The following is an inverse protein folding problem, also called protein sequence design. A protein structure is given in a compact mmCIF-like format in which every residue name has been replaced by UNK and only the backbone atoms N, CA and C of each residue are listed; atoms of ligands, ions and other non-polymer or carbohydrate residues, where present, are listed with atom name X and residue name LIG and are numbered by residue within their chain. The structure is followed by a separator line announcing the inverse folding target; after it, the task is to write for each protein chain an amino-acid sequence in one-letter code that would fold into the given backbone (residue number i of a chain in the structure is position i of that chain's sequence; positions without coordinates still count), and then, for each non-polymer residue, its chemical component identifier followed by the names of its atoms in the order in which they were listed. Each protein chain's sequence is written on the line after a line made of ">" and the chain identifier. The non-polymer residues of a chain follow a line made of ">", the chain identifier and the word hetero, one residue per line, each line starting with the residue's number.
data_IF_222144750882
#
_entry.id   IF_222144750882
#
_cell.length_a   1.000
_cell.length_b   1.000
_cell.length_c   1.000
_cell.angle_alpha   90.00
_cell.angle_beta   90.00
_cell.angle_gamma   90.00
#
_symmetry.space_group_name_H-M   'P 1'
#
loop_
_entity.id
_entity.type
_entity.pdbx_description
1 polymer ?
#
# COMPACT_ATOMS: atom_id res chain seq x y z
N UNK A 1 31.43 -61.85 5.40
CA UNK A 1 30.56 -60.92 5.09
C UNK A 1 30.20 -60.09 6.47
N UNK A 2 31.51 -59.24 7.08
CA UNK A 2 31.07 -59.28 8.72
C UNK A 2 30.47 -58.23 8.70
N UNK A 3 29.11 -57.46 9.26
CA UNK A 3 28.34 -56.63 9.60
C UNK A 3 29.19 -55.81 10.74
N UNK A 4 29.60 -54.71 10.93
CA UNK A 4 30.48 -53.51 12.28
C UNK A 4 29.24 -52.93 12.29
N UNK A 5 28.66 -53.35 13.62
CA UNK A 5 27.52 -52.54 14.17
C UNK A 5 28.07 -51.90 14.61
N UNK A 6 27.71 -50.57 14.19
CA UNK A 6 28.19 -49.11 15.08
C UNK A 6 27.58 -48.65 16.79
N UNK A 7 28.02 -48.66 17.79
CA UNK A 7 27.65 -48.55 18.76
C UNK A 7 26.77 -47.16 18.64
N UNK A 8 25.55 -46.88 19.82
CA UNK A 8 24.90 -45.36 19.32
C UNK A 8 25.58 -44.60 19.26
N UNK A 9 26.92 -44.54 20.49
CA UNK A 9 27.23 -43.17 20.22
C UNK A 9 28.61 -42.53 19.08
N UNK A 10 28.96 -43.83 18.55
CA UNK A 10 29.53 -43.56 17.27
C UNK A 10 28.88 -42.91 16.38
N UNK A 11 27.31 -43.51 15.90
CA UNK A 11 26.15 -42.91 15.05
C UNK A 11 25.85 -41.47 15.85
N UNK A 12 25.83 -41.06 17.07
CA UNK A 12 25.56 -39.49 17.50
C UNK A 12 26.67 -39.18 17.28
N UNK A 13 27.90 -39.09 17.12
CA UNK A 13 29.21 -38.78 16.95
C UNK A 13 29.18 -38.52 15.37
N UNK A 14 29.38 -39.23 14.50
CA UNK A 14 29.10 -39.29 12.93
C UNK A 14 28.26 -38.41 12.88
N UNK A 15 26.86 -38.21 12.87
CA UNK A 15 25.89 -37.34 13.43
C UNK A 15 25.93 -35.63 12.97
N UNK A 16 26.67 -35.48 14.12
CA UNK A 16 27.59 -34.44 14.71
C UNK A 16 28.41 -33.87 13.61
N UNK A 17 29.35 -34.85 13.39
CA UNK A 17 30.31 -33.94 12.16
C UNK A 17 29.84 -33.92 10.82
N UNK A 18 29.03 -34.97 10.41
CA UNK A 18 27.68 -34.51 9.23
C UNK A 18 27.27 -33.10 9.46
N UNK A 19 26.54 -32.89 10.92
CA UNK A 19 25.82 -31.62 10.67
C UNK A 19 26.88 -30.41 10.53
N UNK A 20 28.05 -30.39 11.41
CA UNK A 20 28.91 -29.94 11.32
C UNK A 20 29.69 -29.08 9.93
N UNK A 21 29.70 -29.90 9.17
CA UNK A 21 30.03 -30.33 7.51
C UNK A 21 29.21 -29.91 6.46
N UNK A 22 27.90 -29.88 7.17
CA UNK A 22 26.63 -29.66 6.12
C UNK A 22 26.46 -27.94 6.42
N UNK A 23 26.50 -27.22 7.66
CA UNK A 23 26.09 -25.98 7.82
C UNK A 23 26.76 -25.23 6.58
N UNK A 24 25.78 -24.51 5.63
CA UNK A 24 26.26 -23.31 5.14
C UNK A 24 26.66 -22.45 5.99
N UNK A 25 28.31 -21.73 5.71
CA UNK A 25 28.83 -20.52 6.20
C UNK A 25 27.51 -19.70 5.90
N UNK A 26 27.22 -19.33 7.28
CA UNK A 26 26.92 -17.92 8.13
C UNK A 26 27.67 -17.00 7.89
N UNK A 27 27.86 -16.04 6.65
CA UNK A 27 28.81 -15.04 6.75
C UNK A 27 28.24 -14.34 7.46
N UNK A 28 28.50 -13.82 8.90
CA UNK A 28 28.04 -13.14 9.77
C UNK A 28 28.36 -11.33 8.84
N UNK A 29 27.03 -10.91 8.90
CA UNK A 29 26.98 -9.77 8.13
C UNK A 29 27.96 -8.99 8.63
N UNK A 30 28.83 -8.46 7.57
CA UNK A 30 30.08 -7.51 7.67
C UNK A 30 29.27 -6.26 8.04
N UNK A 31 29.71 -5.51 8.84
CA UNK A 31 29.56 -3.84 8.66
C UNK A 31 30.18 -3.61 7.81
N UNK A 32 29.71 -3.01 6.66
CA UNK A 32 30.58 -2.70 5.49
C UNK A 32 29.27 -1.61 4.63
N UNK A 33 29.87 -0.55 4.48
CA UNK A 33 29.53 0.45 3.10
C UNK A 33 30.19 -0.26 1.92
N UNK A 34 29.87 0.28 0.63
CA UNK A 34 30.35 -0.18 -0.41
C UNK A 34 31.72 0.14 -0.80
N UNK A 35 33.12 -1.54 -0.42
CA UNK A 35 34.16 -1.07 -0.64
C UNK A 35 34.79 -0.83 -1.92
N UNK A 36 35.42 0.37 -1.84
CA UNK A 36 36.22 1.14 -2.91
C UNK A 36 36.36 0.07 -4.17
N UNK A 37 36.85 -1.07 -4.01
CA UNK A 37 37.13 -2.18 -4.22
C UNK A 37 36.07 -2.86 -5.74
N UNK A 38 34.76 -2.77 -4.50
CA UNK A 38 33.20 -3.65 -5.54
C UNK A 38 33.12 -2.36 -6.56
N UNK A 39 32.68 -1.23 -5.68
CA UNK A 39 32.88 -0.11 -6.69
C UNK A 39 33.32 0.09 -8.31
N UNK A 40 34.72 -0.17 -8.09
CA UNK A 40 35.63 -0.39 -9.25
C UNK A 40 35.15 -1.27 -9.83
N UNK A 41 34.82 -2.39 -9.90
CA UNK A 41 34.60 -3.41 -10.67
C UNK A 41 33.11 -3.44 -11.54
N UNK A 42 32.21 -2.35 -10.71
CA UNK A 42 30.71 -1.95 -11.44
C UNK A 42 30.44 -1.50 -12.69
N UNK A 43 29.70 -2.21 -13.64
CA UNK A 43 29.43 -1.25 -14.67
C UNK A 43 28.83 0.30 -14.64
N UNK A 44 28.29 0.93 -13.35
CA UNK A 44 28.44 1.91 -13.44
C UNK A 44 29.31 2.56 -12.45
N UNK A 45 30.65 2.13 -12.04
CA UNK A 45 31.80 2.68 -11.33
C UNK A 45 31.64 4.06 -11.34
N UNK A 46 31.67 4.74 -12.77
CA UNK A 46 32.14 6.43 -12.95
C UNK A 46 31.04 7.33 -12.24
N UNK A 47 29.80 6.66 -12.39
CA UNK A 47 28.75 7.33 -12.60
C UNK A 47 28.72 7.12 -10.81
N UNK A 48 28.82 6.29 -10.23
CA UNK A 48 28.66 6.29 -8.31
C UNK A 48 29.52 7.30 -7.74
N UNK A 49 30.83 7.27 -8.69
CA UNK A 49 32.22 8.18 -8.19
C UNK A 49 31.63 9.44 -8.70
N UNK A 50 30.79 10.24 -9.68
CA UNK A 50 30.57 11.10 -9.25
C UNK A 50 28.89 12.04 -8.46
N UNK A 51 28.18 10.85 -8.17
CA UNK A 51 27.56 11.30 -7.39
C UNK A 51 26.77 10.14 -6.00
N UNK A 52 27.13 11.30 -5.00
CA UNK A 52 27.05 10.84 -3.43
C UNK A 52 25.34 10.20 -3.41
N UNK A 53 24.33 10.75 -4.22
CA UNK A 53 23.32 10.40 -3.99
C UNK A 53 23.06 9.16 -4.14
N UNK A 54 23.68 8.55 -5.63
CA UNK A 54 23.28 7.40 -5.78
C UNK A 54 24.31 6.31 -5.25
N UNK A 55 25.20 6.86 -4.57
CA UNK A 55 26.30 5.52 -3.73
C UNK A 55 25.98 5.75 -2.74
N UNK A 56 25.06 6.49 -1.93
CA UNK A 56 24.19 6.40 -0.44
C UNK A 56 23.09 5.45 -0.70
N UNK A 57 22.02 5.62 -1.97
CA UNK A 57 21.13 4.46 -2.42
C UNK A 57 21.64 2.86 -2.66
N UNK A 58 23.13 3.36 -3.68
CA UNK A 58 23.17 1.41 -3.48
C UNK A 58 24.15 0.92 -1.81
N UNK A 59 24.24 1.64 -1.20
CA UNK A 59 24.40 1.25 -0.18
C UNK A 59 23.70 0.81 0.55
N UNK A 60 22.45 1.75 1.24
CA UNK A 60 21.31 1.12 1.63
C UNK A 60 20.50 -0.08 0.69
N UNK A 61 20.44 -0.32 -0.40
CA UNK A 61 19.97 -1.68 -0.83
C UNK A 61 21.21 -2.59 -0.90
N UNK A 62 22.33 -2.29 -0.64
CA UNK A 62 23.05 -3.41 -0.14
C UNK A 62 23.12 -4.07 0.98
N UNK A 63 23.17 -2.89 1.84
CA UNK A 63 21.96 -3.45 3.37
C UNK A 63 21.05 -3.87 3.70
N UNK A 64 20.34 -3.98 2.67
CA UNK A 64 18.63 -4.19 2.49
C UNK A 64 18.65 -5.19 2.03
N UNK A 65 19.22 -5.75 0.76
CA UNK A 65 18.94 -6.72 -0.13
C UNK A 65 18.09 -6.46 -1.08
N UNK A 66 17.52 -5.40 -0.86
CA UNK A 66 16.04 -4.51 -1.67
C UNK A 66 16.38 -3.01 -1.68
N UNK A 67 15.75 -2.89 -2.92
CA UNK A 67 15.51 -1.12 -3.43
C UNK A 67 14.59 -0.60 -3.83
N UNK A 68 14.06 0.50 -3.18
CA UNK A 68 12.66 0.79 -3.59
C UNK A 68 12.46 1.24 -4.92
N UNK A 69 11.91 1.09 -6.14
CA UNK A 69 12.08 1.53 -7.43
C UNK A 69 11.58 2.56 -7.17
N UNK A 70 10.63 3.59 -6.54
CA UNK A 70 10.52 4.91 -6.34
C UNK A 70 11.66 5.81 -6.18
N UNK A 71 12.03 5.43 -5.05
CA UNK A 71 13.63 5.71 -4.35
C UNK A 71 14.78 5.70 -5.91
N UNK A 72 14.95 5.32 -6.13
CA UNK A 72 15.63 4.54 -7.47
C UNK A 72 15.42 5.79 -8.90
N UNK A 73 14.03 5.43 -9.13
CA UNK A 73 13.41 6.61 -10.47
C UNK A 73 13.39 7.59 -10.11
N UNK A 74 13.65 8.38 -8.61
CA UNK A 74 13.46 9.95 -8.40
C UNK A 74 15.16 10.13 -8.16
N UNK A 75 15.93 9.62 -7.43
CA UNK A 75 17.47 9.99 -8.26
C UNK A 75 18.12 9.57 -9.78
N UNK A 76 17.35 9.01 -10.28
CA UNK A 76 17.88 8.71 -11.41
C UNK A 76 17.29 9.54 -12.79
N UNK A 77 16.16 10.07 -12.28
CA UNK A 77 15.49 11.26 -12.85
C UNK A 77 15.88 12.86 -12.10
N UNK A 78 16.18 12.69 -11.55
CA UNK A 78 17.07 13.95 -10.70
C UNK A 78 18.42 14.10 -11.58
N UNK A 79 19.16 13.03 -11.90
CA UNK A 79 20.63 12.94 -12.32
C UNK A 79 20.24 13.30 -14.01
N UNK A 80 19.07 13.42 -14.61
CA UNK A 80 18.73 13.33 -16.19
C UNK A 80 20.21 12.40 -16.88
N UNK A 81 19.93 10.89 -16.81
CA UNK A 81 20.82 10.04 -17.33
C UNK A 81 20.68 9.50 -18.93
N UNK A 82 21.32 9.36 -19.65
CA UNK A 82 21.15 9.08 -21.11
C UNK A 82 20.56 7.17 -20.67
N UNK A 83 19.96 6.48 -21.86
CA UNK A 83 19.40 5.04 -22.06
C UNK A 83 20.45 4.34 -21.58
N UNK A 84 22.33 4.09 -21.91
CA UNK A 84 23.05 3.39 -21.88
C UNK A 84 23.53 3.83 -20.07
N UNK A 85 23.53 4.45 -19.82
CA UNK A 85 24.19 4.79 -18.06
C UNK A 85 22.58 3.93 -17.26
N UNK A 86 21.42 4.06 -17.79
CA UNK A 86 20.46 3.71 -16.66
C UNK A 86 20.64 2.20 -16.89
N UNK A 87 21.21 1.90 -18.13
CA UNK A 87 21.04 -0.15 -17.94
C UNK A 87 22.74 -0.39 -17.09
N UNK A 88 23.58 0.35 -17.39
CA UNK A 88 24.80 0.18 -16.47
C UNK A 88 24.54 0.12 -15.13
N UNK A 89 23.39 1.06 -14.60
CA UNK A 89 22.99 1.06 -13.43
C UNK A 89 22.11 -0.37 -12.87
N UNK A 90 21.17 -0.26 -13.90
CA UNK A 90 20.39 -1.72 -13.39
C UNK A 90 21.44 -3.06 -13.15
N UNK A 91 22.50 -3.02 -14.23
CA UNK A 91 23.78 -4.31 -14.35
C UNK A 91 24.01 -4.40 -13.04
N UNK A 92 24.45 -3.19 -12.56
CA UNK A 92 25.05 -3.27 -11.26
C UNK A 92 24.28 -3.67 -10.44
N UNK A 93 23.09 -3.19 -10.24
CA UNK A 93 22.37 -3.44 -8.97
C UNK A 93 22.19 -5.12 -8.72
N UNK A 94 21.56 -5.43 -10.10
CA UNK A 94 21.60 -6.98 -10.47
C UNK A 94 23.07 -8.07 -9.63
N UNK A 95 24.61 -7.25 -10.14
CA UNK A 95 25.59 -8.01 -9.94
C UNK A 95 25.36 -7.55 -8.45
N UNK A 96 25.39 -6.77 -7.68
CA UNK A 96 24.94 -6.72 -5.96
C UNK A 96 24.05 -7.63 -5.80
N UNK A 97 23.11 -8.43 -6.19
CA UNK A 97 22.71 -8.84 -5.79
C UNK A 97 21.22 -8.19 -5.49
N UNK A 98 21.15 -6.69 -5.61
CA UNK A 98 20.17 -6.07 -5.20
C UNK A 98 18.51 -5.95 -5.66
N UNK A 99 17.83 -6.55 -5.14
CA UNK A 99 16.39 -6.39 -5.93
C UNK A 99 15.63 -5.36 -5.87
N UNK A 100 15.43 -4.96 -7.18
CA UNK A 100 14.87 -3.40 -7.11
C UNK A 100 12.83 -4.03 -7.77
N UNK A 101 12.58 -4.18 -6.37
CA UNK A 101 11.07 -4.36 -6.16
C UNK A 101 10.16 -2.44 -5.90
N UNK A 102 9.32 -2.62 -6.56
CA UNK A 102 8.15 -1.87 -5.62
C UNK A 102 7.28 -3.15 -4.86
N UNK A 103 7.68 -2.22 -3.61
CA UNK A 103 6.89 -2.50 -2.26
C UNK A 103 5.41 -2.89 -2.76
N UNK A 104 4.73 -4.20 -2.96
CA UNK A 104 3.50 -5.00 -2.87
C UNK A 104 2.49 -4.43 -1.83
N UNK A 105 2.39 -3.35 -1.57
CA UNK A 105 2.24 -2.50 -0.37
C UNK A 105 0.41 -3.28 -0.17
N UNK A 106 -0.09 -4.10 -1.04
CA UNK A 106 -1.14 -4.35 -1.93
C UNK A 106 -1.66 -5.97 -1.67
N UNK A 107 -0.30 -6.22 -1.21
CA UNK A 107 -0.26 -7.79 -1.44
C UNK A 107 -1.43 -8.87 0.30
N UNK A 108 -0.71 -7.92 0.62
CA UNK A 108 -1.30 -8.76 2.33
C UNK A 108 -1.97 -7.34 3.28
N UNK A 109 -3.23 -6.88 2.68
CA UNK A 109 -4.09 -6.10 3.56
C UNK A 109 -4.76 -6.74 4.93
N UNK A 110 -4.51 -6.40 5.81
CA UNK A 110 -4.48 -6.91 7.48
C UNK A 110 -6.35 -6.44 7.49
N UNK A 111 -6.98 -7.16 8.33
CA UNK A 111 -8.40 -7.26 8.72
C UNK A 111 -8.33 -5.70 9.15
N UNK A 112 -9.55 -5.32 8.96
CA UNK A 112 -10.26 -3.87 9.19
C UNK A 112 -10.22 -3.53 10.84
N UNK A 113 -10.06 -4.47 11.91
CA UNK A 113 -9.87 -3.98 13.12
C UNK A 113 -8.84 -4.64 13.50
N UNK A 114 -7.96 -5.49 13.00
CA UNK A 114 -6.33 -6.32 13.30
C UNK A 114 -5.74 -5.43 13.82
N UNK A 115 -5.60 -5.76 14.88
CA UNK A 115 -4.25 -4.77 15.80
C UNK A 115 -3.18 -5.15 15.26
N UNK A 116 -2.01 -4.36 14.49
CA UNK A 116 -0.85 -4.69 14.46
C UNK A 116 0.07 -6.15 15.44
N UNK A 117 0.98 -6.67 14.69
CA UNK A 117 1.61 -7.87 15.87
C UNK A 117 2.61 -6.79 16.11
N UNK A 118 3.15 -7.24 17.55
CA UNK A 118 4.80 -6.33 17.85
C UNK A 118 5.59 -6.38 16.99
N UNK A 119 6.01 -7.26 15.88
CA UNK A 119 7.02 -8.13 15.44
C UNK A 119 6.92 -6.92 14.49
N UNK A 120 5.46 -6.94 13.76
CA UNK A 120 5.13 -6.02 12.58
C UNK A 120 5.59 -4.72 12.70
N UNK A 121 5.24 -3.83 14.16
CA UNK A 121 5.80 -2.24 14.60
C UNK A 121 7.01 -2.59 14.57
N UNK A 122 7.58 -3.61 15.06
CA UNK A 122 9.48 -3.61 15.16
C UNK A 122 10.26 -3.34 13.76
N UNK A 123 9.48 -3.88 12.37
CA UNK A 123 9.83 -3.98 11.39
C UNK A 123 9.42 -2.50 10.46
N UNK A 124 8.95 -1.76 11.05
CA UNK A 124 8.82 -0.49 10.33
C UNK A 124 9.44 0.35 10.26
N UNK A 125 10.34 1.02 9.68
CA UNK A 125 11.46 1.82 9.43
C UNK A 125 11.18 3.31 10.39
N UNK A 126 11.47 4.03 10.67
CA UNK A 126 10.90 5.61 10.83
C UNK A 126 11.02 6.26 9.98
N UNK A 127 10.40 6.60 9.21
CA UNK A 127 9.60 7.26 8.30
C UNK A 127 10.67 8.44 8.34
N UNK A 128 11.14 9.52 7.59
CA UNK A 128 11.57 10.60 7.55
C UNK A 128 10.52 11.66 7.26
N UNK A 129 10.16 12.84 8.06
CA UNK A 129 9.20 13.41 7.97
C UNK A 129 9.53 14.53 7.01
N UNK A 130 8.87 14.85 5.88
CA UNK A 130 8.80 15.60 4.74
C UNK A 130 8.57 16.69 5.12
N UNK A 131 9.70 17.95 5.34
CA UNK A 131 9.37 19.22 5.28
C UNK A 131 7.85 19.69 3.92
N UNK A 132 6.86 20.01 4.34
CA UNK A 132 5.98 20.46 3.54
C UNK A 132 6.45 21.46 2.56
N UNK A 133 6.92 22.83 3.22
CA UNK A 133 7.59 23.35 1.53
C UNK A 133 8.40 23.27 0.57
N UNK A 134 9.09 21.64 0.69
CA UNK A 134 10.09 20.97 -0.23
C UNK A 134 9.10 20.42 -1.06
N UNK A 135 8.06 19.62 -0.25
CA UNK A 135 7.00 19.24 -1.26
C UNK A 135 6.05 20.46 -2.62
N UNK A 136 6.07 21.44 -1.89
CA UNK A 136 5.19 22.16 -2.90
C UNK A 136 6.04 22.91 -4.16
N UNK A 137 7.35 22.65 -4.13
CA UNK A 137 8.21 23.18 -4.82
C UNK A 137 8.13 22.13 -5.80
N UNK A 138 8.17 20.79 -5.54
CA UNK A 138 8.49 19.59 -5.96
C UNK A 138 7.35 18.92 -7.53
N UNK A 139 6.12 19.64 -6.53
CA UNK A 139 5.00 19.02 -7.65
C UNK A 139 4.60 20.16 -8.04
N UNK A 140 3.80 20.29 -9.98
CA UNK A 140 3.08 21.46 -10.29
C UNK A 140 1.76 20.94 -9.53
N UNK A 141 1.73 21.77 -7.89
CA UNK A 141 0.47 21.00 -7.25
C UNK A 141 -0.45 21.95 -7.30
N UNK A 142 -1.60 21.53 -7.31
CA UNK A 142 -3.03 22.32 -7.58
C UNK A 142 -3.03 23.36 -5.87
N UNK A 143 -3.50 24.62 -6.27
CA UNK A 143 -3.51 25.62 -5.07
C UNK A 143 -4.94 24.94 -3.94
N UNK A 144 -5.21 23.96 -3.95
CA UNK A 144 -5.94 23.11 -2.46
C UNK A 144 -4.74 22.49 -1.80
N UNK A 145 -3.85 21.75 -2.41
CA UNK A 145 -3.17 21.15 -1.57
C UNK A 145 -1.98 22.00 -0.82
N UNK A 146 -1.29 23.02 -2.23
CA UNK A 146 -0.77 24.23 -1.53
C UNK A 146 -1.10 24.43 -0.19
N UNK A 147 -2.40 25.01 -0.41
CA UNK A 147 -3.23 25.41 0.90
C UNK A 147 -2.87 24.66 2.09
N UNK A 148 -3.28 23.36 2.31
CA UNK A 148 -3.56 22.67 2.96
C UNK A 148 -1.65 22.19 3.62
N UNK A 149 -0.83 21.90 2.73
CA UNK A 149 0.40 21.76 3.16
C UNK A 149 0.63 22.91 3.96
N UNK A 150 0.86 24.48 3.69
CA UNK A 150 0.63 25.49 4.17
C UNK A 150 0.47 25.83 5.68
N UNK A 151 -0.88 24.79 5.86
CA UNK A 151 -1.74 24.97 7.10
C UNK A 151 -1.00 24.07 7.65
N UNK A 152 -0.66 22.57 7.78
CA UNK A 152 -0.54 21.96 8.73
C UNK A 152 0.98 21.91 8.63
N UNK A 153 2.32 22.87 7.77
CA UNK A 153 3.41 23.42 8.44
C UNK A 153 3.07 23.99 9.53
N UNK A 154 2.28 24.86 10.15
CA UNK A 154 2.05 25.83 10.63
C UNK A 154 2.13 25.12 12.51
N UNK A 155 1.90 24.15 12.51
CA UNK A 155 1.69 23.25 13.91
C UNK A 155 3.25 22.46 14.23
N UNK A 156 3.96 23.02 15.37
CA UNK A 156 4.86 22.42 15.92
C UNK A 156 5.21 20.95 16.14
N UNK A 157 5.72 20.01 15.81
CA UNK A 157 6.36 18.57 15.91
C UNK A 157 6.77 18.54 17.67
N UNK A 158 6.32 17.13 18.21
CA UNK A 158 5.94 17.20 19.39
C UNK A 158 7.33 16.68 19.78
N UNK A 159 7.96 16.09 20.93
CA UNK A 159 8.74 15.88 21.22
C UNK A 159 8.37 13.88 21.65
N UNK A 160 9.11 13.51 22.43
CA UNK A 160 8.69 12.00 22.84
C UNK A 160 8.38 11.78 23.90
N UNK A 161 8.80 13.17 25.33
CA UNK A 161 8.27 13.22 26.46
C UNK A 161 6.82 14.01 26.28
N UNK A 162 6.22 14.49 25.24
CA UNK A 162 5.42 15.64 25.22
C UNK A 162 4.68 14.61 24.60
N UNK A 163 4.70 13.36 23.28
CA UNK A 163 3.73 12.42 23.66
C UNK A 163 3.37 11.22 24.14
N UNK A 164 3.79 11.01 25.31
CA UNK A 164 3.52 10.47 26.55
C UNK A 164 2.66 11.36 27.13
N UNK A 165 3.33 12.50 27.46
CA UNK A 165 2.16 13.46 28.21
C UNK A 165 0.96 13.21 27.60
N UNK A 166 0.86 13.63 26.29
CA UNK A 166 -1.11 13.77 25.85
C UNK A 166 -1.28 12.33 25.82
N UNK A 167 -0.80 11.42 25.98
CA UNK A 167 -1.21 10.14 25.99
C UNK A 167 -1.62 10.14 27.04
N UNK A 168 -1.29 10.32 28.29
CA UNK A 168 -1.08 9.78 29.69
C UNK A 168 -2.94 10.77 30.03
N UNK A 169 -2.56 12.17 29.44
CA UNK A 169 -3.98 12.61 29.60
C UNK A 169 -4.89 12.17 28.56
N UNK A 170 -4.62 11.39 27.17
CA UNK A 170 -5.93 10.74 27.13
C UNK A 170 -6.37 9.42 27.47
N UNK A 171 -5.76 9.00 28.35
CA UNK A 171 -6.24 7.99 28.99
C UNK A 171 -7.19 7.81 29.75
N UNK A 172 -6.27 8.82 30.86
CA UNK A 172 -7.29 9.43 31.86
C UNK A 172 -8.72 10.23 31.69
N UNK A 173 -8.83 11.00 30.37
CA UNK A 173 -9.66 11.23 29.70
C UNK A 173 -11.25 10.00 29.43
N UNK A 174 -10.16 8.93 28.79
CA UNK A 174 -11.13 7.74 28.49
C UNK A 174 -11.61 7.37 29.50
N UNK A 175 -10.60 6.78 30.87
CA UNK A 175 -11.20 6.24 32.13
C UNK A 175 -12.27 6.93 32.84
N UNK A 176 -12.39 8.51 32.80
CA UNK A 176 -13.12 9.28 33.02
C UNK A 176 -14.62 9.15 32.46
N UNK A 177 -14.56 8.87 30.88
CA UNK A 177 -15.66 8.42 30.18
C UNK A 177 -16.21 7.36 30.42
N UNK A 178 -15.61 5.95 30.63
CA UNK A 178 -16.21 5.21 30.77
C UNK A 178 -16.67 4.77 32.22
N UNK A 179 -16.17 5.55 33.42
CA UNK A 179 -16.71 5.66 34.19
C UNK A 179 -18.02 6.66 34.39
N UNK A 180 -18.39 7.75 33.88
CA UNK A 180 -19.94 8.27 33.50
C UNK A 180 -20.49 7.24 32.60
N UNK A 181 -20.14 6.51 31.58
CA UNK A 181 -20.88 5.57 31.15
C UNK A 181 -21.57 4.16 31.85
N UNK A 182 -20.59 3.20 32.91
CA UNK A 182 -20.75 2.91 33.57
C UNK A 182 -21.82 3.10 34.82
N UNK A 183 -21.58 4.35 35.54
CA UNK A 183 -22.62 4.84 35.98
C UNK A 183 -24.00 5.27 36.02
N UNK A 184 -23.85 5.54 34.05
CA UNK A 184 -25.48 5.72 33.73
C UNK A 184 -26.04 4.14 33.72
N UNK A 185 -25.30 3.44 33.10
CA UNK A 185 -25.40 1.76 32.86
C UNK A 185 -26.67 1.58 34.11
N UNK A 186 -25.23 1.44 35.37
CA UNK A 186 -26.09 1.02 36.62
C UNK A 186 -26.77 1.48 37.47
N UNK A 187 -27.51 2.64 36.82
CA UNK A 187 -28.77 3.84 37.33
C UNK A 187 -28.25 4.40 38.55
N UNK A 188 -26.58 4.24 38.40
CA UNK A 188 -25.67 5.44 40.42
C UNK A 188 -26.03 6.97 39.63
N UNK A 189 -26.08 7.75 40.76
CA UNK A 189 -26.05 8.78 40.95
C UNK A 189 -24.94 9.80 41.14
N UNK A 190 -24.20 10.13 40.43
CA UNK A 190 -22.66 10.50 40.50
C UNK A 190 -22.63 11.97 41.22
N UNK A 191 -22.02 12.33 42.38
CA UNK A 191 -22.15 13.69 42.96
C UNK A 191 -21.82 14.67 42.11
N UNK A 192 -22.81 15.93 41.91
CA UNK A 192 -22.21 16.74 40.95
C UNK A 192 -20.57 17.11 41.11
N UNK A 193 -19.89 17.12 42.46
CA UNK A 193 -18.53 17.71 42.37
C UNK A 193 -17.72 17.01 41.27
N UNK A 194 -17.48 15.35 41.72
CA UNK A 194 -17.31 14.18 41.07
C UNK A 194 -18.01 14.55 39.68
N UNK A 195 -18.95 14.82 39.03
CA UNK A 195 -19.22 14.68 37.42
C UNK A 195 -18.74 16.31 36.93
N UNK A 196 -18.45 17.40 37.46
CA UNK A 196 -17.85 17.92 37.37
C UNK A 196 -16.62 17.70 37.10
N UNK A 197 -15.69 17.42 37.66
CA UNK A 197 -14.48 16.51 37.43
C UNK A 197 -14.05 15.97 36.24
N UNK A 198 -15.18 14.54 35.83
CA UNK A 198 -14.86 13.78 35.42
C UNK A 198 -14.99 14.67 33.71
N UNK A 199 -15.79 15.54 33.67
CA UNK A 199 -16.14 16.50 32.39
C UNK A 199 -14.86 17.05 32.00
N UNK A 200 -14.14 17.81 32.96
CA UNK A 200 -13.42 18.44 32.94
C UNK A 200 -11.86 17.60 32.43
N UNK A 201 -11.77 16.35 32.90
CA UNK A 201 -10.99 15.37 32.36
C UNK A 201 -11.08 14.94 31.36
N UNK A 202 -12.70 14.32 30.62
CA UNK A 202 -12.67 14.19 29.55
C UNK A 202 -12.42 15.34 28.41
N UNK A 203 -12.75 16.42 28.82
CA UNK A 203 -12.51 17.91 27.89
C UNK A 203 -10.97 18.30 27.42
N UNK A 204 -10.44 17.38 28.43
CA UNK A 204 -8.76 17.41 28.65
C UNK A 204 -8.58 16.28 27.88
N UNK A 205 -9.16 15.31 27.64
CA UNK A 205 -8.50 13.94 26.60
C UNK A 205 -8.87 14.66 25.30
N UNK A 206 -10.26 14.73 25.15
CA UNK A 206 -10.09 15.51 23.72
C UNK A 206 -9.39 16.55 23.18
N UNK A 207 -9.04 17.30 24.03
CA UNK A 207 -8.00 18.18 23.53
C UNK A 207 -6.85 17.82 23.14
N UNK A 208 -6.16 16.88 23.92
CA UNK A 208 -5.12 16.12 24.32
C UNK A 208 -5.18 15.44 22.48
N UNK A 209 -6.28 14.33 22.47
CA UNK A 209 -6.41 13.57 21.26
C UNK A 209 -6.34 14.54 19.89
N UNK A 210 -6.90 15.68 19.69
CA UNK A 210 -6.97 16.81 18.98
C UNK A 210 -5.22 17.09 18.74
N UNK A 211 -4.74 17.47 19.89
CA UNK A 211 -3.31 18.06 19.54
C UNK A 211 -2.34 17.31 19.24
N UNK A 212 -2.56 15.90 19.45
CA UNK A 212 -1.45 14.47 19.01
C UNK A 212 -2.03 14.22 17.22
N UNK A 213 -2.69 14.07 16.87
CA UNK A 213 -3.36 14.01 15.96
C UNK A 213 -2.75 14.93 14.72
N UNK A 214 -3.05 16.67 15.30
CA UNK A 214 -2.60 18.10 14.39
C UNK A 214 -1.35 17.58 14.56
N UNK A 215 -0.17 17.50 15.25
CA UNK A 215 1.51 17.47 14.89
C UNK A 215 1.52 16.51 14.42
N UNK A 216 0.77 15.01 14.19
CA UNK A 216 1.18 14.07 12.80
C UNK A 216 1.00 14.40 11.99
N UNK A 217 0.12 15.56 11.69
CA UNK A 217 -0.64 15.80 9.64
C UNK A 217 0.55 15.72 8.70
N UNK A 218 1.97 15.86 9.24
CA UNK A 218 2.55 15.55 8.02
C UNK A 218 3.39 14.33 8.07
N UNK A 219 3.19 13.59 9.33
CA UNK A 219 3.60 11.91 8.69
C UNK A 219 2.55 10.90 8.25
N UNK A 220 1.37 11.49 7.82
CA UNK A 220 0.71 11.15 6.53
C UNK A 220 0.78 11.82 5.55
N UNK A 221 1.13 13.33 5.16
CA UNK A 221 1.43 13.17 4.04
C UNK A 221 2.82 12.71 3.54
N UNK A 222 3.91 12.13 4.25
CA UNK A 222 5.30 11.74 3.88
C UNK A 222 4.41 10.12 3.02
N UNK A 223 3.96 9.76 3.99
CA UNK A 223 3.11 8.01 3.79
C UNK A 223 2.30 8.37 2.47
N UNK A 224 1.94 9.33 2.47
CA UNK A 224 0.31 9.05 1.02
C UNK A 224 0.96 9.77 0.08
N UNK A 225 2.15 10.60 -0.15
CA UNK A 225 3.00 10.75 -0.99
C UNK A 225 3.59 9.51 -2.13
N UNK A 226 3.80 8.59 -1.71
CA UNK A 226 4.28 7.25 -1.91
C UNK A 226 3.31 6.30 -2.52
N UNK A 227 2.07 6.96 -2.57
CA UNK A 227 0.56 6.04 -3.53
C UNK A 227 -0.07 7.01 -4.05
N UNK A 228 0.61 8.56 -4.65
CA UNK A 228 0.15 8.72 -5.58
C UNK A 228 0.45 7.79 -7.04
N UNK A 229 -0.06 8.27 -8.15
CA UNK A 229 -0.47 7.73 -9.44
C UNK A 229 -1.32 6.29 -9.30
N UNK A 230 -1.46 5.90 -8.30
CA UNK A 230 -2.39 4.47 -8.00
C UNK A 230 -3.84 4.55 -7.74
N UNK A 231 -4.41 5.82 -9.10
CA UNK A 231 -5.94 5.70 -9.13
C UNK A 231 -6.48 6.61 -8.03
N UNK A 232 -6.41 7.36 -6.97
CA UNK A 232 -6.60 8.10 -6.51
C UNK A 232 -6.17 9.79 -6.36
N UNK A 233 -6.74 10.66 -5.93
CA UNK A 233 -5.93 12.15 -6.28
C UNK A 233 -5.16 12.42 -4.76
N UNK A 234 -4.25 12.78 -5.00
CA UNK A 234 -3.60 13.06 -3.25
C UNK A 234 -4.00 13.22 -2.25
N UNK A 235 -5.00 14.45 -2.42
CA UNK A 235 -5.75 14.83 -1.66
C UNK A 235 -6.47 13.80 -0.54
N UNK A 236 -7.14 12.65 -1.40
CA UNK A 236 -8.12 12.02 -1.30
C UNK A 236 -7.20 10.61 -0.22
N UNK A 237 -6.40 10.42 -0.70
CA UNK A 237 -5.24 9.72 -0.35
C UNK A 237 -4.62 10.05 1.39
N UNK A 238 -4.22 11.92 1.15
CA UNK A 238 -4.23 11.98 2.71
C UNK A 238 -5.99 11.87 3.40
N UNK A 239 -6.59 12.07 3.14
CA UNK A 239 -7.64 12.11 3.83
C UNK A 239 -8.55 10.76 4.55
N UNK A 240 -7.77 9.86 3.74
CA UNK A 240 -7.95 8.49 3.95
C UNK A 240 -7.01 8.13 5.37
N UNK A 241 -6.02 8.50 4.93
CA UNK A 241 -4.68 8.16 5.68
C UNK A 241 -5.19 9.50 6.95
N UNK A 242 -5.54 10.32 7.34
CA UNK A 242 -6.17 10.93 8.26
C UNK A 242 -6.80 10.59 9.40
N UNK A 243 -8.19 9.45 8.64
CA UNK A 243 -8.99 8.52 9.42
C UNK A 243 -8.20 7.39 9.64
N UNK A 244 -6.98 7.00 8.93
CA UNK A 244 -6.23 6.34 9.57
C UNK A 244 -5.04 6.61 10.97
N UNK A 245 -4.90 7.80 11.12
CA UNK A 245 -4.47 8.36 11.81
C UNK A 245 -5.05 8.74 13.22
N UNK A 246 -6.13 9.09 13.05
CA UNK A 246 -7.19 9.22 14.35
C UNK A 246 -7.56 7.88 14.25
N UNK A 247 -7.83 6.58 14.10
CA UNK A 247 -8.06 5.53 14.55
C UNK A 247 -6.39 5.37 15.45
N UNK A 248 -5.54 5.42 14.91
CA UNK A 248 -4.46 4.91 15.28
C UNK A 248 -4.26 5.80 16.84
N UNK A 249 -4.25 7.24 16.90
CA UNK A 249 -4.59 8.00 17.96
C UNK A 249 -5.03 7.04 18.73
N UNK A 250 -6.55 6.72 18.79
CA UNK A 250 -7.35 6.18 19.62
C UNK A 250 -6.99 4.96 20.27
N UNK A 251 -6.42 4.07 19.30
CA UNK A 251 -5.76 2.70 20.12
C UNK A 251 -4.43 3.07 20.69
N UNK A 252 -3.80 3.75 20.39
CA UNK A 252 -2.33 4.63 21.16
C UNK A 252 -2.24 3.84 22.52
N UNK A 253 -1.22 3.18 23.01
CA UNK A 253 -0.58 2.50 24.03
C UNK A 253 0.90 2.91 24.64
N UNK A 254 0.80 3.83 25.63
CA UNK A 254 2.34 4.42 25.51
C UNK A 254 2.77 3.52 26.40
N UNK A 255 2.20 2.34 27.08
CA UNK A 255 2.70 1.45 27.86
C UNK A 255 3.63 0.47 27.08
N UNK A 256 3.49 0.15 25.78
CA UNK A 256 4.26 -0.24 25.44
C UNK A 256 5.70 -0.12 24.86
N UNK A 257 5.93 0.96 24.90
CA UNK A 257 7.41 1.93 24.97
C UNK A 257 7.51 2.60 23.38
N UNK A 258 6.84 2.27 22.41
CA UNK A 258 7.24 2.46 21.02
C UNK A 258 6.98 3.99 20.86
N UNK A 259 7.19 4.66 20.30
CA UNK A 259 7.30 5.97 19.45
C UNK A 259 5.71 5.84 18.70
N UNK A 260 5.17 7.19 18.80
CA UNK A 260 3.70 6.99 18.64
C UNK A 260 3.99 7.23 16.62
N UNK A 261 4.71 7.69 16.02
CA UNK A 261 5.37 7.88 14.65
C UNK A 261 5.08 6.50 14.05
N UNK A 262 5.67 5.47 14.88
CA UNK A 262 5.73 3.79 14.27
C UNK A 262 4.84 3.04 14.66
N UNK A 263 3.64 3.36 15.36
CA UNK A 263 2.43 2.87 15.43
C UNK A 263 0.95 3.49 14.54
N UNK A 264 1.43 4.62 14.39
CA UNK A 264 1.23 5.56 13.50
C UNK A 264 0.92 5.25 12.06
N UNK A 265 1.95 4.86 11.25
CA UNK A 265 2.29 4.67 10.11
C UNK A 265 2.07 3.41 9.87
N UNK A 266 1.64 2.10 10.52
CA UNK A 266 0.83 0.83 10.30
C UNK A 266 -0.65 1.86 10.00
N UNK A 267 -1.53 2.39 10.68
CA UNK A 267 -2.54 2.47 10.54
C UNK A 267 -2.80 3.06 9.67
N UNK A 268 -2.10 4.60 9.44
CA UNK A 268 -2.26 5.03 7.87
C UNK A 268 -2.21 4.61 6.82
N UNK A 269 -1.07 3.65 6.60
CA UNK A 269 -0.74 2.44 5.65
C UNK A 269 -2.05 1.77 5.18
N UNK A 270 -2.13 1.06 6.57
CA UNK A 270 -3.57 0.47 6.21
C UNK A 270 -5.12 1.06 5.51
N UNK A 271 -5.24 1.97 6.57
CA UNK A 271 -6.07 3.26 5.81
C UNK A 271 -6.30 3.27 4.38
N UNK A 272 -4.92 3.82 4.30
CA UNK A 272 -4.43 4.49 2.51
C UNK A 272 -4.75 3.77 1.60
N UNK A 273 -4.15 1.73 1.25
CA UNK A 273 -3.94 0.82 0.91
C UNK A 273 -4.85 0.41 0.70
N UNK A 274 -5.84 0.44 2.04
CA UNK A 274 -7.65 -0.04 1.99
C UNK A 274 -8.49 0.85 1.13
N UNK A 275 -8.09 1.89 1.20
CA UNK A 275 -8.89 3.39 0.34
C UNK A 275 -8.64 3.29 -1.18
N UNK A 276 -7.70 2.58 -1.72
CA UNK A 276 -6.93 2.45 -2.95
C UNK A 276 -7.90 1.33 -3.71
N UNK A 277 -7.92 0.08 -2.44
CA UNK A 277 -8.42 -1.00 -2.99
C UNK A 277 -9.96 -1.15 -3.47
N UNK A 278 -10.63 -0.43 -2.33
CA UNK A 278 -11.77 -0.24 -2.52
C UNK A 278 -12.20 0.74 -3.88
N UNK A 279 -11.82 2.29 -4.01
CA UNK A 279 -12.11 3.05 -4.67
C UNK A 279 -11.12 3.85 -5.95
N UNK A 280 -9.75 3.23 -6.00
CA UNK A 280 -9.24 3.58 -6.95
C UNK A 280 -10.00 3.02 -8.34
N UNK A 281 -10.56 1.79 -8.73
CA UNK A 281 -11.12 1.47 -9.98
C UNK A 281 -12.65 2.08 -10.54
N UNK A 282 -12.76 2.39 -11.67
CA UNK A 282 -13.77 3.25 -12.20
C UNK A 282 -15.25 2.12 -11.65
N UNK A 283 -14.93 0.99 -12.06
CA UNK A 283 -15.63 -0.36 -11.47
C UNK A 283 -15.52 -1.16 -10.40
N UNK A 284 -16.17 -1.02 -9.22
CA UNK A 284 -15.70 -1.14 -8.11
C UNK A 284 -15.29 -2.84 -7.43
N UNK A 285 -14.10 -2.80 -7.40
CA UNK A 285 -14.33 -4.77 -6.94
C UNK A 285 -14.64 -4.83 -5.85
N UNK A 286 -14.73 -5.87 -4.70
CA UNK A 286 -14.42 -5.87 -3.92
C UNK A 286 -13.09 -6.52 -3.36
N UNK A 287 -13.11 -5.81 -1.92
CA UNK A 287 -11.02 -5.85 -1.08
C UNK A 287 -10.37 -7.20 -1.37
N UNK A 288 -11.05 -8.09 -1.11
CA UNK A 288 -10.80 -9.74 -1.17
C UNK A 288 -10.59 -9.52 -2.43
N UNK A 289 -10.73 -9.33 -3.39
CA UNK A 289 -10.88 -9.86 -4.58
C UNK A 289 -9.41 -9.27 -5.31
N UNK A 290 -8.99 -8.16 -5.13
CA UNK A 290 -8.24 -7.33 -5.36
C UNK A 290 -7.16 -7.89 -4.66
N UNK A 291 -6.48 -8.52 -3.12
CA UNK A 291 -5.89 -9.24 -2.73
C UNK A 291 -5.57 -10.17 -4.04
N UNK A 292 -6.69 -11.11 -4.01
CA UNK A 292 -6.92 -12.08 -4.65
C UNK A 292 -5.82 -12.04 -6.14
N UNK A 293 -5.93 -10.43 -6.91
CA UNK A 293 -5.64 -10.37 -8.11
C UNK A 293 -3.94 -9.82 -8.20
N UNK A 294 -3.81 -9.35 -6.75
CA UNK A 294 -2.50 -8.88 -6.69
C UNK A 294 -1.38 -10.08 -6.08
N UNK A 295 -1.99 -11.05 -5.50
CA UNK A 295 -1.31 -12.36 -4.80
C UNK A 295 -1.25 -13.04 -6.67
N UNK A 296 -2.04 -12.93 -8.02
CA UNK A 296 -1.75 -13.63 -9.02
C UNK A 296 -0.47 -12.42 -9.87
N UNK A 297 -0.39 -11.18 -10.03
CA UNK A 297 -0.23 -10.62 -10.29
C UNK A 297 1.75 -10.91 -10.09
N UNK A 298 1.75 -11.12 -8.24
CA UNK A 298 2.92 -10.94 -7.57
C UNK A 298 3.44 -12.56 -8.16
N UNK A 299 2.49 -13.52 -8.22
CA UNK A 299 2.84 -14.99 -8.80
C UNK A 299 3.29 -14.98 -10.44
N UNK A 300 2.86 -14.34 -11.28
CA UNK A 300 3.12 -14.20 -12.40
C UNK A 300 4.63 -13.24 -12.74
N UNK A 301 4.43 -12.14 -11.67
CA UNK A 301 6.36 -11.34 -11.82
C UNK A 301 7.11 -12.59 -11.64
N UNK A 302 6.73 -13.30 -10.30
CA UNK A 302 7.87 -14.12 -9.97
C UNK A 302 7.96 -15.32 -10.90
N UNK A 303 7.21 -16.06 -11.85
CA UNK A 303 7.22 -16.65 -13.06
C UNK A 303 8.08 -16.11 -13.90
N UNK A 304 7.75 -15.15 -14.35
CA UNK A 304 8.42 -14.38 -15.24
C UNK A 304 9.68 -14.52 -14.94
N UNK A 305 10.15 -14.05 -14.25
CA UNK A 305 11.73 -14.23 -13.38
C UNK A 305 12.19 -15.62 -13.94
N UNK A 306 11.93 -16.59 -13.24
CA UNK A 306 11.71 -18.00 -13.41
C UNK A 306 11.92 -18.45 -14.53
N UNK A 307 11.04 -18.47 -15.47
CA UNK A 307 11.17 -18.93 -16.77
C UNK A 307 11.64 -18.30 -17.91
N UNK A 308 11.85 -16.76 -17.71
CA UNK A 308 12.11 -16.12 -19.05
C UNK A 308 11.10 -15.97 -20.09
N UNK A 309 9.93 -15.91 -19.69
CA UNK A 309 8.56 -15.90 -20.60
C UNK A 309 7.50 -15.53 -19.68
N UNK A 310 6.40 -15.10 -20.49
CA UNK A 310 5.10 -14.47 -20.05
C UNK A 310 4.31 -16.08 -19.34
N UNK A 311 4.12 -16.50 -17.97
CA UNK A 311 3.57 -17.69 -17.24
C UNK A 311 2.02 -17.55 -18.22
N UNK A 312 1.94 -18.91 -18.35
CA UNK A 312 0.56 -18.96 -18.62
C UNK A 312 -0.31 -19.47 -17.36
N UNK A 313 -1.61 -19.44 -17.82
CA UNK A 313 -2.61 -19.75 -16.60
C UNK A 313 -2.56 -21.19 -15.94
N UNK A 314 -2.01 -21.79 -16.44
CA UNK A 314 -1.72 -23.45 -15.89
C UNK A 314 0.00 -23.48 -15.06
N UNK A 315 0.59 -22.55 -15.55
CA UNK A 315 1.81 -22.55 -14.48
C UNK A 315 1.46 -21.55 -13.43
N UNK A 316 0.31 -20.24 -13.51
CA UNK A 316 0.20 -19.65 -12.15
C UNK A 316 -0.98 -20.72 -11.22
N UNK A 317 -1.92 -21.47 -12.43
CA UNK A 317 -2.61 -22.49 -11.59
C UNK A 317 -1.59 -23.40 -10.51
N UNK A 318 -0.88 -24.35 -11.12
CA UNK A 318 0.40 -24.74 -10.50
C UNK A 318 1.10 -23.98 -8.87
N UNK A 319 1.42 -22.65 -9.50
CA UNK A 319 1.81 -21.98 -7.52
C UNK A 319 1.10 -21.83 -6.97
N UNK A 320 -0.03 -21.27 -7.67
CA UNK A 320 -1.09 -20.56 -6.52
C UNK A 320 -2.03 -21.76 -5.86
N UNK A 321 -2.30 -22.89 -6.43
CA UNK A 321 -2.71 -24.42 -6.04
C UNK A 321 -4.60 -23.86 -6.30
N UNK A 322 -4.46 -23.25 -7.13
CA UNK A 322 -5.81 -22.69 -7.61
C UNK A 322 -6.53 -23.08 -8.93
N UNK A 323 -7.58 -23.78 -9.44
CA UNK A 323 -8.12 -24.09 -10.07
C UNK A 323 -7.80 -23.39 -11.47
N UNK A 324 -7.40 -23.50 -13.10
CA UNK A 324 -6.99 -22.49 -14.14
C UNK A 324 -8.47 -21.66 -14.44
N UNK A 325 -9.66 -22.39 -14.51
CA UNK A 325 -10.60 -21.68 -14.95
C UNK A 325 -10.47 -20.12 -13.70
N UNK A 326 -10.35 -20.62 -12.45
CA UNK A 326 -10.29 -19.44 -11.51
C UNK A 326 -9.48 -18.26 -11.55
N UNK A 327 -8.18 -18.21 -12.40
CA UNK A 327 -7.20 -17.40 -12.52
C UNK A 327 -7.50 -17.16 -13.65
N UNK A 328 -8.35 -17.77 -14.68
CA UNK A 328 -8.29 -16.97 -15.91
C UNK A 328 -9.34 -16.16 -15.94
N UNK A 329 -10.52 -16.46 -14.71
CA UNK A 329 -11.55 -15.05 -14.44
C UNK A 329 -10.88 -13.96 -13.66
N UNK A 330 -10.34 -14.38 -13.22
CA UNK A 330 -9.50 -13.36 -12.10
C UNK A 330 -8.39 -12.41 -12.79
N UNK A 331 -7.76 -12.99 -13.53
CA UNK A 331 -7.24 -12.22 -15.39
C UNK A 331 -8.18 -11.28 -15.77
N UNK A 332 -9.30 -11.66 -16.23
CA UNK A 332 -9.79 -11.02 -16.88
C UNK A 332 -10.39 -9.67 -15.94
N UNK A 333 -10.66 -9.86 -14.90
CA UNK A 333 -11.50 -9.01 -14.03
C UNK A 333 -10.42 -7.81 -13.70
N UNK A 334 -9.14 -8.06 -13.34
CA UNK A 334 -8.22 -7.34 -13.52
C UNK A 334 -7.80 -6.26 -14.46
N UNK A 335 -8.03 -6.54 -15.78
CA UNK A 335 -8.09 -5.67 -16.63
C UNK A 335 -8.67 -4.24 -16.25
N UNK A 336 -8.31 -3.42 -16.38
CA UNK A 336 -8.75 -2.10 -16.61
C UNK A 336 -10.05 -1.57 -17.90
N UNK A 337 -10.85 -0.97 -17.18
CA UNK A 337 -11.78 -0.41 -19.04
C UNK A 337 -11.13 0.94 -19.59
N UNK A 338 -11.47 0.35 -20.91
CA UNK A 338 -10.68 1.22 -21.88
C UNK A 338 -11.76 2.77 -22.06
N UNK A 339 -11.25 4.01 -22.14
CA UNK A 339 -12.29 4.87 -22.71
C UNK A 339 -12.95 4.49 -24.17
N UNK A 340 -14.14 5.06 -23.96
CA UNK A 340 -14.29 5.12 -25.37
C UNK A 340 -13.95 6.07 -26.67
N UNK A 341 -13.68 7.64 -25.82
CA UNK A 341 -13.46 8.50 -26.57
C UNK A 341 -11.63 8.61 -27.16
N UNK A 342 -11.09 6.95 -27.06
CA UNK A 342 -9.36 6.56 -27.47
C UNK A 342 -9.73 6.71 -28.83
N UNK A 343 -8.88 7.43 -29.69
CA UNK A 343 -8.74 7.86 -30.68
C UNK A 343 -8.37 6.48 -31.17
N UNK A 344 -8.90 6.54 -32.78
CA UNK A 344 -8.26 5.40 -33.50
C UNK A 344 -7.84 5.98 -34.79
N UNK A 345 -6.71 5.71 -34.91
CA UNK A 345 -6.38 6.07 -36.47
C UNK A 345 -5.22 6.99 -36.66
N UNK A 346 -4.49 7.56 -37.02
CA UNK A 346 -3.59 8.68 -37.39
C UNK A 346 -4.50 9.89 -37.52
N UNK A 347 -5.49 9.75 -37.87
CA UNK A 347 -6.57 11.36 -38.37
C UNK A 347 -7.25 11.28 -36.78
N UNK A 348 -7.30 11.95 -36.31
CA UNK A 348 -8.05 12.19 -34.76
C UNK A 348 -9.19 12.26 -35.21
N UNK A 349 -10.07 11.97 -35.80
CA UNK A 349 -11.64 12.48 -36.18
C UNK A 349 -12.32 11.07 -35.94
N UNK A 350 -11.96 9.70 -35.09
CA UNK A 350 -12.12 8.44 -35.32
C UNK A 350 -12.20 8.12 -33.47
N UNK A 351 -12.88 7.92 -33.06
CA UNK A 351 -12.82 7.51 -31.30
C UNK A 351 -13.72 5.95 -31.57
N UNK A 352 -12.73 5.20 -30.39
CA UNK A 352 -12.96 3.82 -30.47
C UNK A 352 -14.77 3.53 -30.12
N UNK A 353 -15.33 4.59 -29.40
CA UNK A 353 -17.16 4.81 -29.66
C UNK A 353 -18.19 4.45 -30.45
N UNK A 354 -17.27 5.24 -31.94
CA UNK A 354 -17.87 5.15 -33.05
C UNK A 354 -17.96 3.84 -33.87
N UNK A 355 -17.19 2.95 -33.13
CA UNK A 355 -16.79 1.43 -33.46
C UNK A 355 -18.15 0.53 -33.38
N UNK A 356 -18.51 0.93 -31.87
CA UNK A 356 -19.21 -0.36 -31.06
C UNK A 356 -20.71 0.19 -31.96
N UNK A 357 -21.58 -1.42 -32.61
CA UNK A 357 -22.74 -1.35 -32.54
C UNK A 357 -23.53 -1.07 -31.25
N UNK A 358 -25.05 -0.48 -31.47
CA UNK A 358 -26.06 -0.53 -30.37
C UNK A 358 -26.45 -1.91 -30.46
N UNK A 359 -26.60 -2.72 -30.15
CA UNK A 359 -27.09 -4.18 -30.11
C UNK A 359 -28.74 -4.37 -29.39
N UNK A 360 -28.70 -2.92 -28.84
CA UNK A 360 -30.25 -2.58 -28.20
C UNK A 360 -30.99 -1.97 -29.29
N UNK A 361 -30.29 -1.18 -30.33
CA UNK A 361 -31.52 -0.81 -31.02
C UNK A 361 -32.13 -1.88 -31.85
N UNK A 362 -33.49 -1.53 -31.61
CA UNK A 362 -34.11 -2.39 -32.82
C UNK A 362 -33.68 -2.37 -34.42
N UNK A 363 -33.91 -3.27 -35.55
CA UNK A 363 -33.63 -2.94 -37.22
C UNK A 363 -34.91 -1.89 -37.04
N UNK A 364 -34.90 -1.23 -38.07
CA UNK A 364 -36.33 -0.15 -38.39
C UNK A 364 -37.26 -0.92 -39.00
N UNK A 365 -37.05 -2.24 -39.45
CA UNK A 365 -38.23 -3.38 -40.12
C UNK A 365 -38.73 -4.16 -38.76
N UNK A 366 -37.92 -4.04 -37.84
CA UNK A 366 -38.66 -4.50 -36.93
C UNK A 366 -39.81 -3.58 -35.93
N UNK A 367 -39.00 -2.37 -36.08
CA UNK A 367 -39.82 -1.45 -35.42
C UNK A 367 -41.08 -0.85 -35.96
N UNK A 368 -40.78 -1.26 -37.61
CA UNK A 368 -41.99 -1.19 -37.95
C UNK A 368 -42.91 -2.05 -37.91
N UNK A 369 -43.04 -2.81 -37.77
CA UNK A 369 -43.42 -4.45 -38.13
C UNK A 369 -44.05 -4.61 -36.37
N UNK A 370 -43.63 -4.07 -35.62
CA UNK A 370 -43.95 -3.80 -34.32
C UNK A 370 -45.51 -2.64 -34.07
N UNK A 371 -45.03 -1.45 -34.45
CA UNK A 371 -45.83 -0.71 -34.62
C UNK A 371 -47.06 -1.12 -35.41
N UNK A 372 -47.26 -1.59 -36.38
CA UNK A 372 -48.01 -1.94 -37.23
C UNK A 372 -48.76 -3.09 -36.55
N UNK A 373 -48.30 -4.35 -35.29
CA UNK A 373 -49.17 -5.27 -34.26
C UNK A 373 -49.23 -4.47 -33.66
N UNK A 374 -48.71 -3.42 -32.85
CA UNK A 374 -49.35 -2.66 -31.79
C UNK A 374 -50.85 -1.84 -32.51
N UNK A 375 -50.54 -1.18 -33.31
CA UNK A 375 -51.68 -0.86 -33.78
C UNK A 375 -52.64 -1.74 -34.29
N UNK A 376 -53.01 -2.64 -35.13
CA UNK A 376 -54.09 -3.95 -35.10
C UNK A 376 -54.49 -4.36 -34.02
N UNK A 377 -53.53 -4.43 -32.99
CA UNK A 377 -54.12 -5.17 -31.11
C UNK A 377 -54.76 -4.12 -30.45
N UNK A 378 -54.84 -2.58 -31.17
CA UNK A 378 -55.42 -1.57 -30.38
C UNK A 378 -56.82 -1.46 -31.03
N UNK A 379 -56.70 -1.59 -32.29
CA UNK A 379 -58.55 -1.88 -33.34
C UNK A 379 -58.86 -2.77 -33.01
N UNK A 380 -58.44 -3.63 -32.95
CA UNK A 380 -59.10 -5.24 -32.51
C UNK A 380 -59.96 -4.86 -30.84
N UNK A 381 -59.03 -4.43 -29.85
CA UNK A 381 -59.53 -4.06 -28.57
C UNK A 381 -60.73 -2.48 -28.69
N UNK A 382 -60.62 -2.04 -29.64
CA UNK A 382 -61.58 -1.21 -30.09
C UNK A 382 -62.90 -1.68 -30.56
N UNK A 383 -62.86 -2.52 -31.02
CA UNK A 383 -63.94 -3.55 -32.21
C UNK A 383 -64.27 -4.32 -31.31
N UNK A 384 -63.97 -5.03 -30.10
CA UNK A 384 -64.10 -5.85 -28.94
C UNK A 384 -64.73 -5.40 -28.03
N UNK A 385 -64.65 -3.78 -27.86
CA UNK A 385 -65.47 -3.16 -26.79
C UNK A 385 -66.50 -2.66 -27.39
N UNK A 386 -66.68 -2.24 -28.88
CA UNK A 386 -68.09 -2.08 -29.42
C UNK A 386 -69.40 -3.00 -29.55
N UNK A 387 -68.78 -4.40 -29.30
CA UNK A 387 -69.93 -5.41 -29.66
C UNK A 387 -70.03 -6.10 -27.97
#
# INVERSE_FOLDING_TARGET
>A
MTEEKYTAEQLEQMADQLLQEAAPAQEKPAKGGLDEKTIASLPAAALLNGNEKLRDLFTKGKKKGKLDAGELSDVLDELDLESEQMDSIYDSLEQLGIEVGSEDFLADLPDEDGEPAMDEIAEIEEEELVDPNTLVDSFNIDDPVRMYLKEIGKVPLLTADQEVELATVMSAGREAEARVAQAEADGETIPEVEMAELKKQIKAGEKAKQQLAEANLRLVVSIAKRYVGRGMLFLDLIQEGNLGLIKAVEKFDYTKGYKFSTYATWWIRQAITRAIADQARTIRIPVHMVETINKVIRVSRQLLQELGHDPSPEEISAEMNMPVDKVREILKIAQEPVSLETPIGEEEDSHLGDFIPDEAASEPSEAASFTLLKEQRSEERRVGKEC
#
